data_IF_336573134333
#
_entry.id   IF_336573134333
#
_cell.length_a   1.000
_cell.length_b   1.000
_cell.length_c   1.000
_cell.angle_alpha   90.00
_cell.angle_beta   90.00
_cell.angle_gamma   90.00
#
_symmetry.space_group_name_H-M   'P 1'
#
loop_
_entity.id
_entity.type
_entity.pdbx_description
1 polymer ?
#
# COMPACT_ATOMS: atom_id res chain seq x y z
N UNK A 1 -19.32 2.32 -3.70
CA UNK A 1 -17.68 3.29 -2.52
C UNK A 1 -18.03 3.55 -1.49
N UNK A 2 -17.33 3.33 -0.18
CA UNK A 2 -16.86 3.72 0.79
C UNK A 2 -16.11 4.85 1.07
N UNK A 3 -16.07 5.43 2.00
CA UNK A 3 -15.32 6.49 2.03
C UNK A 3 -14.90 6.20 3.23
N UNK A 4 -12.98 6.19 4.03
CA UNK A 4 -12.75 6.50 4.87
C UNK A 4 -11.74 7.42 4.77
N UNK A 5 -11.88 8.37 5.80
CA UNK A 5 -10.97 9.64 6.17
C UNK A 5 -9.58 9.06 7.19
N UNK A 6 -8.53 9.45 6.75
CA UNK A 6 -7.47 9.24 7.84
C UNK A 6 -6.76 10.50 8.23
N UNK A 7 -6.79 10.76 9.24
CA UNK A 7 -5.88 11.53 9.93
C UNK A 7 -4.59 11.40 10.03
N UNK A 8 -3.21 11.93 9.42
CA UNK A 8 -1.81 11.46 9.56
C UNK A 8 -1.16 13.15 10.16
N UNK A 9 0.04 12.78 10.86
CA UNK A 9 1.20 14.16 10.79
C UNK A 9 1.29 14.33 9.38
N UNK A 10 1.78 15.72 9.77
CA UNK A 10 2.37 15.86 8.32
C UNK A 10 4.14 15.64 8.43
N UNK A 11 4.63 14.65 8.77
CA UNK A 11 5.96 14.34 8.71
C UNK A 11 5.32 13.07 8.23
N UNK A 12 4.34 12.28 8.46
CA UNK A 12 3.57 11.14 7.78
C UNK A 12 3.24 11.55 5.77
N UNK A 13 2.79 12.48 6.11
CA UNK A 13 1.89 13.08 4.88
C UNK A 13 2.99 13.16 3.87
N UNK A 14 4.16 14.14 4.76
CA UNK A 14 5.53 14.08 3.62
C UNK A 14 5.86 13.02 3.26
N UNK A 15 6.12 12.32 4.06
CA UNK A 15 6.63 10.62 4.06
C UNK A 15 6.16 10.02 2.57
N UNK A 16 4.66 9.93 2.64
CA UNK A 16 3.77 9.21 2.48
C UNK A 16 4.11 9.99 0.25
N UNK A 17 4.11 11.17 0.49
CA UNK A 17 4.75 11.94 -0.59
C UNK A 17 5.47 11.80 -1.39
N UNK A 18 7.23 11.59 -0.81
CA UNK A 18 8.05 11.22 -1.47
C UNK A 18 8.18 9.31 -1.48
N UNK A 19 7.58 8.35 -1.53
CA UNK A 19 7.06 7.17 -1.46
C UNK A 19 6.81 7.22 -2.83
N UNK A 20 5.52 7.60 -2.44
CA UNK A 20 4.72 7.83 -3.49
C UNK A 20 5.46 8.39 -5.19
N UNK A 21 6.09 9.67 -5.01
CA UNK A 21 7.13 9.94 -5.96
C UNK A 21 8.35 8.90 -6.23
N UNK A 22 8.92 8.09 -5.44
CA UNK A 22 9.54 7.16 -6.02
C UNK A 22 8.99 6.25 -6.63
N UNK A 23 8.06 5.45 -6.31
CA UNK A 23 7.26 4.54 -6.84
C UNK A 23 7.14 4.93 -8.65
N UNK A 24 6.45 6.22 -8.48
CA UNK A 24 6.37 6.92 -9.36
C UNK A 24 7.28 6.82 -10.36
N UNK A 25 8.41 7.12 -10.04
CA UNK A 25 9.89 7.18 -10.87
C UNK A 25 10.24 5.97 -11.21
N UNK A 26 10.05 5.21 -10.71
CA UNK A 26 10.51 3.66 -10.28
C UNK A 26 9.37 3.03 -11.87
N UNK A 27 8.55 3.47 -11.51
CA UNK A 27 7.28 3.04 -12.47
C UNK A 27 7.74 3.61 -14.45
N UNK A 28 8.26 4.61 -14.15
CA UNK A 28 8.87 5.69 -15.33
C UNK A 28 10.18 4.52 -15.69
N UNK A 29 10.93 4.20 -14.72
CA UNK A 29 12.56 3.50 -15.68
C UNK A 29 12.03 2.01 -15.78
N UNK A 30 10.99 1.66 -15.05
CA UNK A 30 10.74 0.08 -15.98
C UNK A 30 9.52 0.33 -16.96
N UNK A 31 9.63 1.37 -17.88
CA UNK A 31 8.52 1.12 -18.85
C UNK A 31 7.11 1.32 -18.70
N UNK A 32 6.33 1.24 -17.30
CA UNK A 32 5.30 1.36 -16.98
C UNK A 32 5.27 -0.37 -16.84
N UNK A 33 6.30 -1.12 -16.25
CA UNK A 33 5.59 -2.49 -15.96
C UNK A 33 5.45 -2.71 -14.74
N UNK A 34 4.98 -1.80 -13.50
CA UNK A 34 4.27 -2.11 -12.57
C UNK A 34 2.82 -2.37 -12.53
N UNK A 35 2.57 -3.34 -11.73
CA UNK A 35 1.30 -3.84 -11.29
C UNK A 35 0.17 -2.30 -11.35
N UNK A 36 0.40 -1.43 -10.56
CA UNK A 36 -0.18 -0.35 -10.17
C UNK A 36 0.00 1.05 -11.24
N UNK A 37 1.15 1.38 -12.17
CA UNK A 37 1.36 2.36 -12.72
C UNK A 37 2.01 3.22 -11.84
N UNK A 38 1.82 4.68 -11.93
CA UNK A 38 2.36 5.70 -11.21
C UNK A 38 1.60 5.78 -10.32
N UNK A 39 1.93 5.72 -9.22
CA UNK A 39 1.49 6.22 -7.48
C UNK A 39 1.15 7.75 -6.93
N UNK A 40 0.27 8.14 -7.02
CA UNK A 40 -0.50 9.11 -6.04
C UNK A 40 -0.51 8.32 -4.30
N UNK A 41 -0.19 9.69 -3.32
CA UNK A 41 -0.65 9.08 -2.13
C UNK A 41 -1.87 8.37 -1.77
N UNK A 42 -3.06 9.10 -2.55
CA UNK A 42 -4.34 8.33 -2.47
C UNK A 42 -4.27 6.63 -3.40
N UNK A 43 -3.89 7.02 -4.37
CA UNK A 43 -3.61 5.30 -4.68
C UNK A 43 -2.91 4.48 -3.97
N UNK A 44 -1.64 4.82 -3.72
CA UNK A 44 -1.04 4.22 -3.05
C UNK A 44 -1.62 3.62 -1.67
N UNK A 45 -2.40 4.91 -1.06
CA UNK A 45 -3.37 4.07 0.11
C UNK A 45 -4.31 2.97 -0.32
N UNK A 46 -4.74 3.37 -1.46
CA UNK A 46 -6.03 2.24 -1.45
C UNK A 46 -5.86 1.43 -2.15
N UNK A 47 -4.18 1.04 -2.72
CA UNK A 47 -3.31 -0.63 -3.43
C UNK A 47 -2.78 -1.02 -1.93
N UNK A 48 -2.62 -0.50 -0.70
CA UNK A 48 -2.62 -1.16 0.84
C UNK A 48 -3.49 -1.73 1.49
N UNK A 49 -4.57 -1.01 1.15
CA UNK A 49 -5.90 -1.01 1.94
C UNK A 49 -6.70 -2.60 0.72
N UNK A 50 -6.21 -2.91 -0.45
CA UNK A 50 -6.66 -3.75 -0.93
C UNK A 50 -5.85 -5.00 -0.85
N UNK A 51 -4.57 -4.96 -0.34
CA UNK A 51 -3.54 -6.25 0.00
C UNK A 51 -3.64 -6.23 1.48
N UNK A 52 -4.36 -5.34 2.29
CA UNK A 52 -5.25 -5.66 4.00
C UNK A 52 -5.92 -6.48 3.70
N UNK A 53 -6.89 -6.24 2.81
CA UNK A 53 -7.85 -7.15 2.51
C UNK A 53 -8.14 -8.51 2.28
N UNK A 54 -6.92 -8.65 1.44
CA UNK A 54 -6.30 -9.81 0.97
C UNK A 54 -6.19 -11.26 1.81
N UNK A 55 -5.69 -10.54 3.29
CA UNK A 55 -5.26 -11.42 4.32
C UNK A 55 -6.74 -12.39 4.77
N UNK A 56 -7.44 -11.72 4.36
CA UNK A 56 -8.67 -12.56 4.39
C UNK A 56 -9.40 -13.30 3.08
N UNK A 57 -9.60 -12.18 2.44
CA UNK A 57 -10.57 -13.41 0.89
C UNK A 57 -9.71 -13.79 0.09
N UNK A 58 -7.66 -13.76 0.26
CA UNK A 58 -7.12 -14.60 -0.10
C UNK A 58 -6.04 -14.89 1.06
N UNK A 59 -6.07 -15.51 1.91
CA UNK A 59 -4.83 -16.13 2.70
C UNK A 59 -3.85 -17.11 2.06
N UNK A 60 -2.70 -16.77 1.87
CA UNK A 60 -1.31 -17.43 1.12
C UNK A 60 -1.33 -16.58 0.11
N UNK A 61 -1.96 -16.06 -0.92
CA UNK A 61 -1.63 -14.97 -1.76
C UNK A 61 -0.36 -13.82 -1.11
N UNK A 62 0.31 -14.02 -2.38
CA UNK A 62 1.89 -12.73 -2.24
C UNK A 62 1.52 -11.64 -1.53
N UNK A 63 0.41 -11.30 -1.41
CA UNK A 63 0.16 -9.37 -1.02
C UNK A 63 -0.27 -9.92 0.62
N UNK A 64 -1.49 -11.20 0.47
CA UNK A 64 -2.08 -11.52 1.65
C UNK A 64 -1.26 -11.72 2.68
N UNK A 65 -0.05 -13.35 2.76
CA UNK A 65 0.78 -13.68 3.36
C UNK A 65 1.81 -12.23 3.63
N UNK A 66 2.70 -11.48 2.71
CA UNK A 66 3.55 -10.13 3.03
C UNK A 66 2.58 -9.17 4.13
N UNK A 67 0.95 -9.09 3.52
CA UNK A 67 0.60 -7.95 5.18
C UNK A 67 0.03 -8.70 6.48
N UNK A 68 -0.36 -10.56 6.09
CA UNK A 68 0.06 -10.94 7.44
C UNK A 68 1.35 -10.87 8.49
N UNK A 69 2.06 -11.07 7.82
CA UNK A 69 3.57 -10.42 8.05
C UNK A 69 3.62 -9.43 9.01
N UNK A 70 3.10 -8.07 8.51
CA UNK A 70 3.13 -6.97 8.78
C UNK A 70 1.90 -6.71 10.03
N UNK A 71 0.94 -7.25 10.17
CA UNK A 71 0.12 -7.32 11.18
C UNK A 71 0.66 -8.16 12.45
N UNK A 72 1.22 -9.47 12.04
CA UNK A 72 1.78 -10.53 12.98
C UNK A 72 3.02 -9.61 13.53
N UNK A 73 4.22 -8.84 12.75
CA UNK A 73 5.02 -7.94 13.61
C UNK A 73 4.62 -7.11 14.38
N UNK A 74 3.06 -6.73 14.55
CA UNK A 74 2.62 -5.79 15.50
C UNK A 74 2.04 -6.29 16.45
N UNK A 75 2.27 -7.59 16.43
CA UNK A 75 0.98 -8.46 17.57
C UNK A 75 0.03 -8.95 17.29
N UNK A 76 -0.99 -8.50 16.15
CA UNK A 76 -1.96 -9.22 15.75
C UNK A 76 -1.78 -10.95 15.66
N UNK A 77 -2.90 -11.48 15.69
CA UNK A 77 -3.39 -13.09 15.42
C UNK A 77 -4.25 -12.62 13.97
N UNK A 78 -3.75 -12.79 13.01
CA UNK A 78 -4.46 -12.40 11.33
C UNK A 78 -4.47 -13.94 10.85
#
# INVERSE_FOLDING_TARGET
MKRITIQVSEATAASLHELAKRCTAANARFDGYTSHGPLTVASLLAMLAEDAGMVITRPGSWEGANMAQVFSSHGYEV
#
